data_IF_385541868973
#
_entry.id   IF_385541868973
#
_cell.length_a   1.000
_cell.length_b   1.000
_cell.length_c   1.000
_cell.angle_alpha   90.00
_cell.angle_beta   90.00
_cell.angle_gamma   90.00
#
_symmetry.space_group_name_H-M   'P 1'
#
loop_
_entity.id
_entity.type
_entity.pdbx_description
1 polymer ?
#
# COMPACT_ATOMS: atom_id res chain seq x y z
N UNK A 1 -2.12 -11.03 -21.23
CA UNK A 1 -3.42 -10.07 -20.71
C UNK A 1 -2.98 -9.01 -19.76
N UNK A 2 -3.32 -8.08 -20.21
CA UNK A 2 -3.19 -6.69 -19.64
C UNK A 2 -4.11 -7.05 -18.18
N UNK A 3 -3.69 -6.62 -16.88
CA UNK A 3 -4.52 -6.66 -15.46
C UNK A 3 -5.45 -5.25 -15.56
N UNK A 4 -7.16 -5.32 -15.76
CA UNK A 4 -6.91 -4.43 -15.92
C UNK A 4 -8.08 -3.87 -14.25
N UNK A 5 -7.80 -2.61 -14.25
CA UNK A 5 -8.39 -2.33 -12.75
C UNK A 5 -10.18 -1.91 -13.00
N UNK A 6 -10.75 -2.47 -11.81
CA UNK A 6 -12.33 -1.88 -11.83
C UNK A 6 -12.46 -0.71 -11.19
N UNK A 7 -13.64 -0.07 -12.16
CA UNK A 7 -13.52 1.51 -12.30
C UNK A 7 -13.99 1.81 -10.77
N UNK A 8 -13.22 3.31 -10.39
CA UNK A 8 -13.68 3.84 -9.17
C UNK A 8 -15.14 4.02 -8.81
N UNK A 9 -15.26 3.95 -7.43
CA UNK A 9 -17.17 3.94 -7.06
C UNK A 9 -17.18 5.14 -5.80
N UNK A 10 -18.37 4.90 -5.36
CA UNK A 10 -18.91 5.88 -4.31
C UNK A 10 -18.73 4.88 -2.98
N UNK A 11 -18.73 3.38 -3.48
CA UNK A 11 -18.63 2.52 -2.08
C UNK A 11 -17.38 1.85 -2.23
N UNK A 12 -17.31 2.08 -0.50
CA UNK A 12 -16.07 1.17 -0.12
C UNK A 12 -16.04 -0.08 -0.40
N UNK A 13 -14.64 -0.40 -0.44
CA UNK A 13 -14.42 -1.53 -0.90
C UNK A 13 -13.70 -2.35 0.35
N UNK A 14 -13.60 -3.27 0.66
CA UNK A 14 -13.05 -3.83 2.01
C UNK A 14 -12.76 -5.27 1.36
N UNK A 15 -11.81 -6.18 1.49
CA UNK A 15 -11.18 -7.29 0.97
C UNK A 15 -11.21 -8.07 2.33
N UNK A 16 -12.78 -8.65 2.57
CA UNK A 16 -13.05 -9.75 3.75
C UNK A 16 -12.39 -10.83 3.89
N UNK A 17 -11.56 -11.36 2.89
CA UNK A 17 -10.89 -12.67 2.84
C UNK A 17 -9.64 -12.07 3.50
N UNK A 18 -8.74 -11.11 3.04
CA UNK A 18 -7.45 -10.59 3.73
C UNK A 18 -7.90 -10.32 5.13
N UNK A 19 -8.70 -9.63 5.22
CA UNK A 19 -9.07 -9.36 7.07
C UNK A 19 -9.16 -10.40 7.60
N UNK A 20 -10.21 -11.12 7.28
CA UNK A 20 -10.36 -12.40 8.43
C UNK A 20 -9.13 -13.01 8.33
N UNK A 21 -8.34 -13.27 7.58
CA UNK A 21 -7.30 -14.41 7.41
C UNK A 21 -5.99 -13.80 8.84
N UNK A 22 -6.17 -12.19 8.17
CA UNK A 22 -5.52 -11.76 9.29
C UNK A 22 -5.94 -10.54 10.12
N UNK A 23 -6.88 -11.37 10.85
CA UNK A 23 -7.74 -10.67 12.07
C UNK A 23 -6.51 -11.07 12.99
N UNK A 24 -5.25 -11.59 13.36
CA UNK A 24 -4.64 -11.97 14.31
C UNK A 24 -3.39 -11.12 14.38
N UNK A 25 -3.20 -9.97 13.06
CA UNK A 25 -2.04 -9.37 12.72
C UNK A 25 -2.11 -8.12 13.45
N UNK A 26 -3.40 -7.87 13.86
CA UNK A 26 -3.65 -5.93 14.80
C UNK A 26 -5.20 -6.37 15.18
N UNK A 27 -5.55 -5.67 16.14
CA UNK A 27 -6.62 -5.20 16.96
C UNK A 27 -7.16 -4.33 16.87
N UNK A 28 -6.14 -3.41 15.39
CA UNK A 28 -6.88 -2.20 15.01
C UNK A 28 -6.93 -2.22 13.35
N UNK A 29 -7.41 -1.62 12.87
CA UNK A 29 -7.38 -1.36 11.27
C UNK A 29 -8.01 0.38 11.33
N UNK A 30 -7.09 1.05 10.36
CA UNK A 30 -7.54 2.19 10.41
C UNK A 30 -7.09 2.55 8.32
N UNK A 31 -8.58 3.36 8.20
CA UNK A 31 -8.13 3.83 6.73
C UNK A 31 -7.02 4.51 6.56
N UNK A 32 -6.27 4.19 5.60
CA UNK A 32 -4.90 5.34 5.26
C UNK A 32 -5.53 6.91 5.13
N UNK A 33 -6.27 7.09 4.98
CA UNK A 33 -6.46 8.68 4.50
C UNK A 33 -7.43 9.03 5.85
N UNK A 34 -7.22 8.17 7.43
CA UNK A 34 -7.36 8.75 8.40
C UNK A 34 -6.10 8.78 9.25
N UNK A 35 -4.91 8.00 8.83
CA UNK A 35 -3.98 8.06 9.58
C UNK A 35 -2.69 8.64 8.79
N UNK A 36 -2.78 9.03 7.27
CA UNK A 36 -1.86 9.97 6.89
C UNK A 36 -2.99 10.99 5.58
N UNK A 37 -3.72 11.84 6.40
CA UNK A 37 -4.56 12.59 5.98
C UNK A 37 -4.05 13.59 4.70
N UNK A 38 -2.69 14.03 4.48
CA UNK A 38 -2.13 14.99 3.94
C UNK A 38 -1.81 14.04 2.24
N UNK A 39 -1.68 12.40 3.02
CA UNK A 39 -1.98 12.22 1.16
C UNK A 39 -3.03 12.03 0.19
N UNK A 40 -4.23 12.51 0.53
CA UNK A 40 -4.99 12.61 -0.11
C UNK A 40 -5.29 13.97 -0.99
N UNK A 41 -4.28 14.57 -0.64
CA UNK A 41 -3.76 15.61 -2.10
C UNK A 41 -2.44 15.55 -2.58
N UNK A 42 -1.74 14.63 -2.33
CA UNK A 42 -0.59 14.10 -3.01
C UNK A 42 -0.48 13.35 -4.12
N UNK A 43 -0.01 13.20 -4.89
CA UNK A 43 -0.09 11.80 -6.13
C UNK A 43 0.35 10.36 -5.59
N UNK A 44 -0.50 9.47 -5.91
CA UNK A 44 -0.44 8.30 -5.33
C UNK A 44 1.45 7.84 -5.42
N UNK A 45 1.58 8.00 -6.56
CA UNK A 45 3.08 7.84 -6.84
C UNK A 45 3.56 8.59 -7.31
N UNK A 46 4.36 9.21 -6.78
CA UNK A 46 4.94 10.43 -6.92
C UNK A 46 6.33 10.37 -8.25
N UNK A 47 6.67 11.38 -8.15
CA UNK A 47 7.82 11.91 -9.61
C UNK A 47 9.02 11.20 -9.27
N UNK A 48 9.27 11.18 -8.19
CA UNK A 48 11.12 10.75 -7.36
C UNK A 48 10.17 9.78 -6.25
N UNK A 49 10.97 8.65 -6.36
CA UNK A 49 10.70 8.07 -4.92
C UNK A 49 11.74 8.05 -4.24
N UNK A 50 11.84 7.84 -2.82
CA UNK A 50 13.21 7.84 -1.93
C UNK A 50 13.08 7.41 -0.72
N UNK A 51 13.50 7.01 -0.49
CA UNK A 51 13.96 6.67 1.00
C UNK A 51 13.62 7.07 2.25
N UNK A 52 13.69 8.34 2.32
CA UNK A 52 13.25 9.10 3.45
C UNK A 52 11.24 8.65 3.46
N UNK A 53 11.10 8.31 2.32
CA UNK A 53 9.35 8.38 2.46
C UNK A 53 8.96 6.29 2.87
N UNK A 54 9.67 6.24 3.54
CA UNK A 54 10.27 4.70 4.55
C UNK A 54 10.44 4.87 5.78
N UNK A 55 9.86 4.88 6.90
CA UNK A 55 9.65 4.78 8.11
C UNK A 55 9.36 3.45 9.00
N UNK A 56 9.58 2.89 9.79
CA UNK A 56 9.92 1.93 10.69
C UNK A 56 8.43 1.68 11.69
N UNK A 57 7.19 1.01 11.45
CA UNK A 57 6.56 1.13 12.64
C UNK A 57 6.78 -0.17 13.58
N UNK A 58 5.51 0.18 14.74
CA UNK A 58 5.82 -0.72 15.94
C UNK A 58 6.06 -2.22 15.79
N UNK A 59 6.16 -2.66 14.85
CA UNK A 59 6.46 -3.67 14.83
C UNK A 59 7.92 -3.90 13.53
N UNK A 60 9.17 -4.65 14.16
CA UNK A 60 10.42 -4.73 13.58
C UNK A 60 10.47 -6.03 12.25
N UNK A 61 10.42 -5.57 11.14
CA UNK A 61 10.48 -5.72 9.83
C UNK A 61 11.37 -5.29 9.14
N UNK A 62 12.72 -5.25 9.46
CA UNK A 62 13.20 -4.60 8.60
C UNK A 62 13.78 -4.84 6.97
N UNK A 63 13.60 -5.99 7.30
CA UNK A 63 13.91 -6.52 5.71
C UNK A 63 12.79 -5.96 4.67
N UNK A 64 11.33 -5.48 4.90
CA UNK A 64 10.91 -4.69 3.51
C UNK A 64 11.24 -3.45 3.40
N UNK A 65 11.90 -2.82 4.66
CA UNK A 65 12.02 -1.29 4.29
C UNK A 65 13.36 -1.63 3.80
N UNK A 66 14.13 -2.41 3.85
CA UNK A 66 15.11 -2.44 3.31
C UNK A 66 15.70 -2.94 1.62
N UNK A 67 14.54 -4.01 1.11
CA UNK A 67 14.29 -3.95 0.46
C UNK A 67 13.32 -2.98 -0.61
N UNK A 68 12.53 -2.32 -0.41
CA UNK A 68 11.59 -1.30 -0.76
C UNK A 68 12.60 0.44 -0.67
N UNK A 69 13.83 0.20 0.32
CA UNK A 69 14.54 1.40 0.02
C UNK A 69 15.94 0.83 -1.12
N UNK A 70 16.02 -0.17 -1.61
CA UNK A 70 16.83 -0.63 -2.35
C UNK A 70 15.80 -0.51 -3.76
N UNK A 71 14.72 -0.50 -4.28
CA UNK A 71 13.69 -0.69 -4.86
C UNK A 71 13.46 0.93 -5.46
N UNK A 72 13.43 1.56 -4.44
CA UNK A 72 13.05 3.32 -5.30
C UNK A 72 14.09 3.41 -6.50
N UNK A 73 15.74 3.07 -6.20
CA UNK A 73 16.57 3.14 -7.09
C UNK A 73 15.86 2.49 -9.06
N UNK A 74 14.90 1.95 -8.60
CA UNK A 74 13.97 0.97 -10.04
C UNK A 74 12.89 1.84 -9.89
N UNK A 75 12.44 3.06 -10.18
CA UNK A 75 11.02 3.74 -9.80
C UNK A 75 10.16 2.53 -11.06
N UNK A 76 11.21 2.53 -11.95
CA UNK A 76 9.77 1.16 -13.45
C UNK A 76 9.14 0.54 -12.88
N UNK A 77 10.08 0.04 -12.43
CA UNK A 77 9.50 -1.26 -11.21
C UNK A 77 8.73 -1.37 -10.25
N UNK A 78 8.69 -0.05 -9.26
CA UNK A 78 7.64 0.00 -8.48
C UNK A 78 6.33 0.58 -9.31
N UNK A 79 6.39 1.59 -10.17
CA UNK A 79 5.49 2.14 -10.97
C UNK A 79 4.72 1.14 -11.75
N UNK A 80 5.37 -0.07 -12.01
CA UNK A 80 4.47 -1.28 -12.91
C UNK A 80 3.91 -2.23 -11.93
N UNK A 81 4.24 -2.28 -10.52
CA UNK A 81 3.63 -2.91 -9.56
C UNK A 81 2.34 -2.41 -9.35
N UNK A 82 2.08 -1.18 -9.62
CA UNK A 82 0.69 -0.57 -9.48
C UNK A 82 -0.23 -0.35 -10.95
N UNK A 83 -0.92 -1.10 -10.83
CA UNK A 83 -2.64 -0.60 -11.76
C UNK A 83 -2.76 0.06 -11.36
N UNK A 84 -3.16 0.98 -10.16
CA UNK A 84 -3.90 1.85 -9.66
C UNK A 84 -2.89 2.90 -9.81
N UNK A 85 -2.99 4.32 -10.52
CA UNK A 85 -2.55 5.59 -10.71
C UNK A 85 -2.96 6.75 -9.77
N UNK A 86 -4.29 6.53 -9.61
CA UNK A 86 -4.00 7.79 -8.31
C UNK A 86 -4.92 7.39 -7.21
N UNK A 87 -5.03 8.27 -6.59
CA UNK A 87 -5.74 7.68 -5.44
C UNK A 87 -7.44 7.89 -5.32
N UNK A 88 -8.22 6.53 -4.57
CA UNK A 88 -9.54 5.94 -5.10
C UNK A 88 -10.08 6.74 -4.02
N UNK A 89 -11.52 7.10 -4.65
CA UNK A 89 -12.51 7.50 -3.32
C UNK A 89 -12.99 6.58 -2.66
N UNK A 90 -13.33 4.61 -3.53
CA UNK A 90 -13.43 3.38 -3.04
C UNK A 90 -12.44 2.91 -1.98
N UNK A 91 -11.20 3.87 -1.87
CA UNK A 91 -9.82 2.81 -1.22
C UNK A 91 -9.83 1.43 -1.90
N UNK A 92 -10.01 1.12 -3.08
CA UNK A 92 -9.05 -0.31 -3.76
C UNK A 92 -8.45 0.11 -4.29
N UNK A 93 -7.02 -0.64 -4.11
CA UNK A 93 -6.00 -0.29 -4.87
C UNK A 93 -5.57 -1.55 -5.53
N UNK A 94 -5.55 -1.92 -6.91
CA UNK A 94 -4.83 -2.65 -7.94
C UNK A 94 -3.79 -2.80 -8.22
N UNK A 95 -2.98 -3.84 -7.93
CA UNK A 95 -1.55 -4.25 -8.16
C UNK A 95 -1.70 -5.29 -9.01
N UNK A 96 -0.14 -5.35 -9.62
CA UNK A 96 -0.04 -6.89 -10.29
C UNK A 96 1.66 -7.52 -10.00
N UNK A 97 1.77 -8.42 -9.37
CA UNK A 97 2.99 -8.71 -9.25
C UNK A 97 3.36 -9.94 -10.35
N UNK A 98 4.91 -10.36 -10.25
CA UNK A 98 5.83 -11.29 -11.19
C UNK A 98 5.66 -12.45 -10.13
N UNK A 99 4.82 -13.98 -10.51
CA UNK A 99 4.51 -14.61 -9.48
C UNK A 99 4.90 -16.08 -10.38
N UNK A 100 5.17 -16.69 -10.56
CA UNK A 100 5.24 -18.26 -11.32
C UNK A 100 5.33 -18.38 -12.81
N UNK A 101 6.07 -17.34 -13.32
CA UNK A 101 6.37 -16.70 -14.38
C UNK A 101 5.09 -16.41 -15.19
N UNK A 102 3.93 -15.93 -14.13
CA UNK A 102 3.26 -15.04 -14.71
C UNK A 102 2.18 -13.79 -13.66
N UNK A 103 1.94 -12.92 -14.14
CA UNK A 103 1.10 -11.39 -13.74
C UNK A 103 0.16 -12.17 -12.77
N UNK A 104 0.27 -11.83 -11.81
CA UNK A 104 -1.12 -11.88 -10.77
C UNK A 104 -1.23 -10.63 -10.51
N UNK A 105 -2.67 -10.34 -10.67
CA UNK A 105 -3.29 -9.24 -10.07
C UNK A 105 -3.67 -9.29 -8.65
N UNK A 106 -3.58 -8.62 -7.84
CA UNK A 106 -3.87 -8.38 -6.29
C UNK A 106 -4.64 -7.16 -5.83
N UNK A 107 -5.59 -7.06 -5.33
CA UNK A 107 -6.51 -5.75 -4.95
C UNK A 107 -6.76 -5.82 -3.48
N UNK A 108 -6.52 -4.54 -2.93
CA UNK A 108 -6.37 -4.65 -1.53
C UNK A 108 -7.34 -3.47 -1.18
N UNK A 109 -8.07 -3.41 0.17
CA UNK A 109 -8.62 -2.36 0.69
C UNK A 109 -7.41 -1.20 1.21
N UNK A 110 -7.19 0.13 1.87
CA UNK A 110 -6.45 0.91 2.25
C UNK A 110 -6.05 1.42 3.76
N UNK A 111 -6.85 -0.08 4.25
CA UNK A 111 -7.10 0.12 6.05
C UNK A 111 -5.44 -0.80 6.26
N UNK A 112 -5.09 0.47 7.02
CA UNK A 112 -3.48 -0.11 7.70
C UNK A 112 -3.72 -0.51 9.25
N UNK A 113 -2.74 -1.67 9.13
CA UNK A 113 -2.79 -2.46 11.04
C UNK A 113 -2.24 -1.11 11.90
N UNK A 114 -2.67 -1.50 12.77
CA UNK A 114 -2.64 -0.21 14.05
C UNK A 114 -2.41 -1.30 15.40
N UNK A 115 -1.60 -0.84 16.04
CA UNK A 115 -1.66 -1.12 17.33
C UNK A 115 -0.94 -0.38 18.49
N UNK A 116 -1.44 -0.01 19.48
CA UNK A 116 -1.23 0.91 20.40
C UNK A 116 -1.45 2.45 19.90
N UNK A 117 -2.09 2.57 19.27
CA UNK A 117 -2.56 3.96 18.34
C UNK A 117 -1.22 4.30 17.41
N UNK A 118 -0.30 3.54 17.17
CA UNK A 118 0.79 3.27 15.85
C UNK A 118 0.35 2.59 14.62
N UNK A 119 1.02 3.22 13.94
CA UNK A 119 0.96 2.44 12.51
C UNK A 119 2.07 0.89 12.63
N UNK A 120 1.57 -0.37 12.28
CA UNK A 120 2.10 -1.44 12.66
C UNK A 120 3.75 -2.10 12.21
N UNK A 121 3.25 -1.95 10.61
CA UNK A 121 4.82 -2.20 9.86
C UNK A 121 5.21 -1.14 9.27
N UNK A 122 5.09 -0.30 7.74
CA UNK A 122 5.98 0.50 7.45
C UNK A 122 5.07 1.57 7.63
N UNK A 123 6.01 2.85 8.12
CA UNK A 123 5.52 4.11 8.04
C UNK A 123 5.91 4.92 7.00
N UNK A 124 4.97 6.23 6.45
CA UNK A 124 5.30 6.61 5.77
C UNK A 124 5.78 8.49 6.34
N UNK A 125 7.02 8.79 6.34
CA UNK A 125 7.43 10.10 7.43
C UNK A 125 6.79 11.01 6.21
N UNK A 126 6.79 11.05 5.15
CA UNK A 126 6.51 12.27 4.55
C UNK A 126 4.71 12.38 3.75
N UNK A 127 4.08 11.07 4.57
CA UNK A 127 2.74 10.76 3.86
C UNK A 127 2.35 10.20 2.56
N UNK A 128 3.46 9.93 1.85
CA UNK A 128 2.74 9.20 0.95
C UNK A 128 2.42 7.65 1.33
N UNK A 129 1.57 7.58 0.26
CA UNK A 129 0.35 6.45 0.78
C UNK A 129 1.21 5.23 -0.10
N UNK A 130 2.08 5.48 -1.57
CA UNK A 130 2.58 3.76 -2.21
C UNK A 130 3.26 3.16 -1.35
N UNK A 131 4.01 3.15 -0.15
CA UNK A 131 4.90 2.53 0.72
C UNK A 131 3.90 1.50 1.42
N UNK A 132 2.88 2.12 1.98
CA UNK A 132 1.92 1.20 2.54
C UNK A 132 1.07 0.28 1.94
N UNK A 133 0.33 1.08 1.14
CA UNK A 133 -0.14 0.15 -0.11
C UNK A 133 0.69 -0.72 -0.65
N UNK A 134 1.96 -0.92 -1.12
CA UNK A 134 2.92 -1.99 -1.70
C UNK A 134 3.19 -3.08 -0.81
N UNK A 135 3.59 -2.57 0.46
CA UNK A 135 3.76 -3.33 1.80
C UNK A 135 2.26 -4.48 1.42
N UNK A 136 1.47 -3.98 1.73
CA UNK A 136 -0.02 -4.19 2.02
C UNK A 136 -0.49 -5.69 0.81
N UNK A 137 0.04 -5.25 -0.17
CA UNK A 137 -0.73 -5.95 -1.34
C UNK A 137 0.63 -7.08 -1.55
#
# INVERSE_FOLDING_TARGET
MSIKEVPDSNKLFSDVVFQRENAHIASEWQRITEVYPAGLNQPLLPEVFSREQFGQGNHYECFMISALATLVRFPDVIRNCFVTQKVRQDGRYTFQFFRGREWVRVEIDDTIPMEDGEVLYLRSPTEHWWPLLLEKA
#
